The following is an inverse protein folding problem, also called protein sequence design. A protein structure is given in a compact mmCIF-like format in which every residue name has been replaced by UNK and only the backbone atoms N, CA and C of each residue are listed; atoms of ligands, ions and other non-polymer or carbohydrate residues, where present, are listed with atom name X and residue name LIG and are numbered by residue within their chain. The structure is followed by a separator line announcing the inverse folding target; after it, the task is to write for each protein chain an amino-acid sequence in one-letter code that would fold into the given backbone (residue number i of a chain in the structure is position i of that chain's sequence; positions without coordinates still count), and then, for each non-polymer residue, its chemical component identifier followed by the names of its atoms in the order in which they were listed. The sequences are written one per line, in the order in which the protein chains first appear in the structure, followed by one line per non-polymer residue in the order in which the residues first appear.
data_IF_621879946189
#
_entry.id   IF_621879946189
#
_cell.length_a   1.000
_cell.length_b   1.000
_cell.length_c   1.000
_cell.angle_alpha   90.00
_cell.angle_beta   90.00
_cell.angle_gamma   90.00
#
_symmetry.space_group_name_H-M   'P 1'
#
loop_
_entity.id
_entity.type
_entity.pdbx_description
1 polymer ?
#
# COMPACT_ATOMS: atom_id res chain seq x y z
N UNK A 1 42.54 35.01 36.52
CA UNK A 1 40.98 34.69 35.89
C UNK A 1 41.06 34.08 34.70
N UNK A 2 40.03 32.71 35.11
CA UNK A 2 39.66 31.60 33.96
C UNK A 2 38.30 31.70 33.56
N UNK A 3 38.80 32.26 32.24
CA UNK A 3 37.33 32.24 31.89
C UNK A 3 36.65 30.77 31.35
N UNK A 4 35.77 30.24 31.90
CA UNK A 4 35.29 28.62 31.00
C UNK A 4 34.53 29.18 30.09
N UNK A 5 34.75 28.83 28.93
CA UNK A 5 33.83 28.59 27.76
C UNK A 5 33.18 27.31 27.77
N UNK A 6 31.96 27.66 27.94
CA UNK A 6 30.84 26.78 27.98
C UNK A 6 30.10 26.39 26.30
N UNK A 7 30.75 25.25 25.51
CA UNK A 7 30.72 25.17 24.79
C UNK A 7 28.90 24.36 24.55
N UNK A 8 27.89 24.62 24.29
CA UNK A 8 26.75 24.27 24.50
C UNK A 8 26.37 23.47 22.98
N UNK A 9 26.85 22.43 23.03
CA UNK A 9 26.15 21.43 22.09
C UNK A 9 24.80 21.18 21.84
N UNK A 10 23.89 22.24 20.71
CA UNK A 10 23.07 21.70 20.12
C UNK A 10 22.82 20.64 19.44
N UNK A 11 21.78 19.55 20.55
CA UNK A 11 21.63 18.20 19.44
C UNK A 11 20.90 18.58 18.36
N UNK A 12 20.99 18.24 17.35
CA UNK A 12 19.66 18.38 16.18
C UNK A 12 18.74 17.22 16.35
N UNK A 13 17.81 17.10 17.02
CA UNK A 13 17.28 16.39 16.61
C UNK A 13 16.30 16.32 15.44
N UNK A 14 16.62 15.47 13.98
CA UNK A 14 16.45 15.20 13.17
C UNK A 14 14.96 14.66 13.71
N UNK A 15 13.67 14.75 13.51
CA UNK A 15 12.51 14.53 13.61
C UNK A 15 12.05 13.08 12.47
N UNK A 16 12.29 12.36 12.22
CA UNK A 16 11.74 11.51 10.92
C UNK A 16 10.28 11.30 11.35
N UNK A 17 10.11 12.22 10.57
CA UNK A 17 8.22 12.52 9.99
C UNK A 17 7.54 11.06 9.49
N UNK A 18 6.83 10.42 10.10
CA UNK A 18 6.28 9.21 9.46
C UNK A 18 5.46 10.00 8.33
N UNK A 19 5.36 9.53 7.04
CA UNK A 19 4.39 9.43 6.01
C UNK A 19 3.18 9.35 6.60
N UNK A 20 2.08 10.15 6.65
CA UNK A 20 0.71 9.73 6.87
C UNK A 20 -0.25 9.03 5.77
N UNK A 21 -0.48 7.64 6.37
CA UNK A 21 -1.39 7.66 4.87
C UNK A 21 -2.48 8.05 4.41
N UNK A 22 -2.51 7.27 2.98
CA UNK A 22 -3.94 7.84 2.19
C UNK A 22 -5.31 8.06 2.73
N UNK A 23 -5.89 8.69 2.62
CA UNK A 23 -7.81 8.31 3.68
C UNK A 23 -8.28 8.22 2.11
N UNK A 24 -8.82 6.76 2.12
CA UNK A 24 -9.39 6.29 0.81
C UNK A 24 -11.16 5.98 1.29
N UNK A 25 -11.39 5.68 -0.10
CA UNK A 25 -13.13 5.28 -0.01
C UNK A 25 -12.93 4.12 -1.02
N UNK A 26 -13.76 3.28 -1.08
CA UNK A 26 -13.80 2.07 -1.84
C UNK A 26 -15.49 1.70 -1.50
N UNK A 27 -16.53 1.72 -2.39
CA UNK A 27 -17.85 1.38 -2.36
C UNK A 27 -18.48 1.88 -1.05
N UNK A 28 -17.98 3.13 -0.79
CA UNK A 28 -19.22 3.54 0.92
C UNK A 28 -17.84 3.18 1.88
N UNK A 29 -17.24 2.79 1.85
CA UNK A 29 -15.77 1.77 3.01
C UNK A 29 -15.05 2.52 2.87
N UNK A 30 -14.43 3.05 3.97
CA UNK A 30 -13.40 3.82 4.24
C UNK A 30 -11.97 2.55 5.03
N UNK A 31 -11.59 3.30 4.44
CA UNK A 31 -9.89 2.69 4.26
C UNK A 31 -8.40 3.44 4.24
N UNK A 32 -7.76 2.98 5.10
CA UNK A 32 -6.08 3.87 5.20
C UNK A 32 -4.98 3.15 4.22
N UNK A 33 -4.31 3.51 3.38
CA UNK A 33 -3.71 3.22 2.94
C UNK A 33 -1.67 3.90 2.61
N UNK A 34 -0.68 3.03 3.19
CA UNK A 34 0.61 3.61 2.60
C UNK A 34 0.50 3.34 1.10
N UNK A 35 1.06 4.74 0.55
CA UNK A 35 1.61 5.03 -0.90
C UNK A 35 2.60 4.24 -1.38
N UNK A 36 2.99 3.22 -2.00
CA UNK A 36 4.01 2.73 -2.84
C UNK A 36 4.22 3.15 -3.98
N UNK A 37 5.33 4.73 -4.08
CA UNK A 37 5.25 4.83 -5.58
C UNK A 37 6.30 4.42 -6.48
N UNK A 38 7.64 4.44 -5.38
CA UNK A 38 8.73 4.27 -5.69
C UNK A 38 9.14 2.70 -6.50
N UNK A 39 10.17 2.33 -6.75
CA UNK A 39 10.14 0.78 -7.76
C UNK A 39 10.62 0.26 -6.11
N UNK A 40 11.55 0.62 -5.52
CA UNK A 40 11.90 0.44 -4.16
C UNK A 40 10.81 -0.05 -2.66
N UNK A 41 9.66 1.23 -2.83
CA UNK A 41 8.61 0.77 -1.99
C UNK A 41 7.95 -0.41 -2.78
N UNK A 42 7.54 -0.41 -4.06
CA UNK A 42 6.63 -1.22 -4.49
C UNK A 42 7.90 -3.01 -4.04
N UNK A 43 8.80 -3.09 -4.34
CA UNK A 43 8.90 -3.99 -4.34
C UNK A 43 9.55 -4.69 -2.88
N UNK A 44 9.29 -3.59 -1.64
CA UNK A 44 9.17 -3.79 0.14
C UNK A 44 7.84 -4.62 0.27
N UNK A 45 7.07 -3.73 -0.19
CA UNK A 45 5.37 -3.73 0.06
C UNK A 45 5.04 -4.02 1.20
N UNK A 46 4.77 -5.18 2.10
CA UNK A 46 4.13 -5.56 3.02
C UNK A 46 5.04 -6.68 3.55
N UNK A 47 5.87 -6.44 2.87
CA UNK A 47 7.24 -7.94 3.54
C UNK A 47 7.66 -7.52 5.43
N UNK A 48 7.88 -8.47 5.77
CA UNK A 48 7.98 -8.73 7.21
C UNK A 48 7.12 -8.28 8.38
N UNK A 49 4.99 -7.72 7.59
CA UNK A 49 4.42 -7.21 8.33
C UNK A 49 4.05 -8.31 8.93
N UNK A 50 3.37 -8.57 10.06
CA UNK A 50 2.86 -9.84 11.08
C UNK A 50 1.74 -9.48 11.22
N UNK A 51 0.84 -8.35 11.13
CA UNK A 51 -0.62 -7.81 11.11
C UNK A 51 -0.56 -6.56 10.51
N UNK A 52 -2.16 -5.96 10.15
CA UNK A 52 -2.14 -5.24 9.57
C UNK A 52 -3.88 -4.61 9.65
N UNK A 53 -4.11 -3.55 10.22
CA UNK A 53 -5.44 -3.09 11.50
C UNK A 53 -6.35 -3.46 9.44
N UNK A 54 -7.52 -3.71 10.05
CA UNK A 54 -8.87 -3.85 9.60
C UNK A 54 -8.99 -3.31 8.39
N UNK A 55 -8.95 -2.41 8.52
CA UNK A 55 -9.29 -0.94 7.15
C UNK A 55 -7.87 -0.39 7.02
N UNK A 56 -6.95 -0.96 6.80
CA UNK A 56 -5.43 -0.13 6.58
C UNK A 56 -5.06 -1.55 5.69
N UNK A 57 -3.96 -1.03 4.39
CA UNK A 57 -3.65 -1.41 3.65
C UNK A 57 -2.23 -0.68 2.96
N UNK A 58 -1.94 -1.09 1.70
CA UNK A 58 -1.20 -0.50 1.09
C UNK A 58 -1.54 -0.34 -0.23
N UNK A 59 -1.63 1.05 -1.06
CA UNK A 59 -1.67 1.15 -2.36
C UNK A 59 -0.41 1.11 -2.92
N UNK A 60 -0.05 0.55 -4.24
CA UNK A 60 0.38 0.67 -4.78
C UNK A 60 0.12 1.16 -6.32
N UNK A 61 0.83 2.31 -6.45
CA UNK A 61 1.02 3.26 -7.96
C UNK A 61 2.30 2.44 -8.61
N UNK A 62 1.79 2.12 -10.19
CA UNK A 62 2.65 1.59 -11.03
C UNK A 62 2.66 2.74 -12.19
N UNK A 63 4.19 2.79 -13.05
CA UNK A 63 4.50 4.01 -13.49
C UNK A 63 3.56 3.91 -15.31
N UNK A 64 3.35 2.34 -15.41
CA UNK A 64 2.52 2.16 -16.29
C UNK A 64 1.18 1.62 -16.35
N UNK A 65 0.29 1.46 -17.39
CA UNK A 65 -0.78 0.78 -17.59
C UNK A 65 -0.47 -0.46 -18.03
N UNK A 66 -0.34 -1.78 -17.34
CA UNK A 66 -0.35 -2.75 -17.73
C UNK A 66 -0.76 -3.99 -17.13
N UNK A 67 -0.82 -4.75 -17.81
CA UNK A 67 -0.77 -6.35 -16.27
C UNK A 67 0.33 -6.23 -15.26
N UNK A 68 0.18 -6.07 -14.02
CA UNK A 68 1.57 -6.47 -13.03
C UNK A 68 1.10 -7.18 -12.07
N UNK A 69 1.96 -7.45 -11.88
CA UNK A 69 1.73 -9.30 -11.19
C UNK A 69 2.65 -8.92 -9.66
N UNK A 70 2.32 -9.56 -8.66
CA UNK A 70 2.72 -9.64 -7.01
C UNK A 70 2.98 -11.07 -6.70
N UNK A 71 3.94 -10.75 -6.27
CA UNK A 71 4.15 -12.03 -5.24
C UNK A 71 4.17 -12.10 -3.37
N UNK A 72 4.21 -13.01 -2.81
CA UNK A 72 4.01 -13.06 -1.50
C UNK A 72 5.46 -14.08 -0.62
N UNK A 73 6.64 -12.79 -1.17
CA UNK A 73 8.37 -12.87 -0.79
C UNK A 73 8.33 -12.59 0.57
N UNK A 74 8.50 -12.87 1.07
CA UNK A 74 8.58 -12.75 3.18
C UNK A 74 7.79 -12.12 3.36
N UNK A 75 6.49 -11.78 3.04
CA UNK A 75 4.82 -11.49 3.96
C UNK A 75 4.34 -12.59 4.64
N UNK A 76 3.95 -12.49 5.94
CA UNK A 76 3.33 -13.46 6.40
C UNK A 76 2.27 -13.05 7.24
N UNK A 77 1.75 -12.07 6.43
CA UNK A 77 0.18 -11.74 6.04
C UNK A 77 -0.45 -12.28 4.92
N UNK A 78 -1.92 -13.03 5.22
CA UNK A 78 -2.91 -13.56 4.03
C UNK A 78 -3.39 -11.63 3.74
N UNK A 79 -3.40 -12.05 2.31
CA UNK A 79 -3.57 -10.47 1.93
C UNK A 79 -5.19 -10.57 0.83
N UNK A 80 -5.50 -9.78 0.32
CA UNK A 80 -6.16 -9.74 -1.17
C UNK A 80 -5.72 -8.86 -1.59
N UNK A 81 -5.16 -8.83 -2.97
CA UNK A 81 -5.08 -7.52 -3.94
C UNK A 81 -6.26 -6.99 -4.94
N UNK A 82 -6.58 -6.19 -4.77
CA UNK A 82 -7.46 -5.26 -5.92
C UNK A 82 -6.89 -4.38 -6.61
N UNK A 83 -6.86 -4.93 -8.12
CA UNK A 83 -6.04 -3.92 -9.09
C UNK A 83 -7.47 -3.07 -9.44
N UNK A 84 -6.82 -1.17 -10.19
CA UNK A 84 -7.71 -0.61 -10.71
C UNK A 84 -6.92 -0.34 -11.67
N UNK A 85 -7.92 -0.12 -12.84
CA UNK A 85 -7.20 1.22 -13.85
C UNK A 85 -6.67 2.51 -13.58
N UNK A 86 -7.09 3.16 -14.86
CA UNK A 86 -6.03 4.59 -15.12
C UNK A 86 -7.35 5.60 -13.89
N UNK A 87 -8.36 5.01 -14.60
CA UNK A 87 -9.47 5.98 -13.57
C UNK A 87 -10.20 5.51 -12.41
N UNK A 88 -9.32 4.48 -11.74
CA UNK A 88 -9.90 4.22 -10.31
C UNK A 88 -10.54 3.13 -10.23
N UNK A 89 -11.09 2.28 -11.42
CA UNK A 89 -12.05 1.53 -11.21
C UNK A 89 -11.58 -0.09 -11.19
N UNK A 90 -12.08 -0.43 -10.16
CA UNK A 90 -11.60 -1.77 -9.68
C UNK A 90 -11.79 -2.79 -10.73
N UNK A 91 -10.72 -3.82 -11.56
CA UNK A 91 -10.68 -4.23 -12.68
C UNK A 91 -10.47 -5.85 -12.20
N UNK A 92 -9.95 -6.26 -11.44
CA UNK A 92 -9.50 -7.72 -10.87
C UNK A 92 -9.36 -7.72 -8.87
N UNK A 93 -9.56 -8.55 -8.73
CA UNK A 93 -9.33 -9.01 -7.32
C UNK A 93 -8.85 -10.58 -7.38
N UNK A 94 -7.96 -10.55 -6.63
CA UNK A 94 -7.31 -11.96 -6.02
C UNK A 94 -6.76 -12.43 -4.54
N UNK A 95 -6.64 -13.64 -3.88
CA UNK A 95 -5.86 -13.70 -2.69
C UNK A 95 -4.36 -13.65 -3.12
N UNK A 96 -3.94 -13.64 -1.96
CA UNK A 96 -2.43 -13.81 -1.52
C UNK A 96 -2.27 -13.97 -0.92
N UNK A 97 -1.74 -15.84 -0.61
CA UNK A 97 -1.37 -16.30 0.29
C UNK A 97 0.28 -16.38 1.06
N UNK A 98 0.08 -16.16 2.62
CA UNK A 98 1.45 -16.22 2.95
C UNK A 98 2.65 -16.80 2.50
N UNK A 99 3.58 -16.09 2.05
CA UNK A 99 5.00 -16.67 1.85
C UNK A 99 5.00 -17.33 0.38
N UNK A 100 4.34 -17.17 -0.48
CA UNK A 100 3.69 -18.13 -1.77
C UNK A 100 4.79 -16.93 -2.90
N UNK A 101 5.56 -17.97 -3.20
CA UNK A 101 6.92 -16.67 -4.60
C UNK A 101 6.26 -17.19 -5.47
N UNK A 102 5.23 -17.72 -6.06
CA UNK A 102 4.38 -17.84 -7.53
C UNK A 102 4.12 -16.49 -7.70
N UNK A 103 4.45 -16.33 -8.76
CA UNK A 103 3.96 -15.02 -9.27
C UNK A 103 2.67 -14.86 -9.99
N UNK A 104 1.77 -13.89 -9.86
CA UNK A 104 0.15 -13.70 -9.68
C UNK A 104 0.07 -12.13 -10.75
N UNK A 105 -0.43 -12.89 -11.88
CA UNK A 105 -0.63 -11.19 -12.68
C UNK A 105 -1.91 -10.83 -12.79
N UNK A 106 -2.28 -9.95 -13.02
CA UNK A 106 -3.85 -9.07 -12.83
C UNK A 106 -4.28 -9.45 -14.47
N UNK A 107 -5.70 -10.14 -14.66
CA UNK A 107 -6.43 -9.92 -15.77
C UNK A 107 -6.28 -8.83 -16.49
N UNK A 108 -6.15 -7.91 -16.12
CA UNK A 108 -6.51 -6.66 -16.90
C UNK A 108 -5.27 -5.89 -16.50
N UNK A 109 -5.08 -4.95 -17.83
CA UNK A 109 -4.24 -3.73 -17.18
C UNK A 109 -4.42 -3.01 -16.26
N UNK A 110 -3.68 -2.66 -15.57
CA UNK A 110 -4.19 -1.76 -13.98
C UNK A 110 -2.81 -0.60 -14.03
N UNK A 111 -3.44 0.56 -13.38
CA UNK A 111 -2.29 1.81 -12.52
C UNK A 111 -2.17 1.46 -11.38
N UNK A 112 -3.55 0.60 -10.86
CA UNK A 112 -3.03 0.55 -9.13
C UNK A 112 -3.36 -0.76 -8.53
N UNK A 113 -2.43 -1.17 -7.52
CA UNK A 113 -3.21 -2.44 -6.64
C UNK A 113 -3.46 -2.09 -4.90
N UNK A 114 -4.36 -2.45 -4.76
CA UNK A 114 -4.24 -1.96 -3.19
C UNK A 114 -4.40 -3.41 -2.17
N UNK A 115 -3.88 -3.77 -1.46
CA UNK A 115 -3.19 -4.90 -0.91
C UNK A 115 -4.14 -4.41 0.47
N UNK A 116 -5.14 -5.32 0.90
CA UNK A 116 -5.62 -5.47 1.86
C UNK A 116 -5.94 -6.84 2.96
N UNK A 117 -6.21 -6.82 4.01
CA UNK A 117 -6.27 -8.27 4.72
C UNK A 117 -6.95 -9.39 3.70
N UNK A 118 -6.81 -10.27 3.50
CA UNK A 118 -7.46 -11.37 3.00
C UNK A 118 -8.89 -11.41 3.41
N UNK A 119 -10.32 -10.82 2.56
CA UNK A 119 -11.27 -11.04 2.53
C UNK A 119 -11.82 -9.93 3.00
N UNK A 120 -10.72 -9.01 2.27
CA UNK A 120 -11.92 -7.44 3.13
C UNK A 120 -12.53 -6.99 2.06
N UNK A 121 -12.41 -7.20 0.53
CA UNK A 121 -13.06 -6.41 -0.29
C UNK A 121 -14.64 -7.51 -0.47
N UNK A 122 -14.12 -9.22 -0.28
CA UNK A 122 -15.26 -9.85 -0.89
C UNK A 122 -16.44 -9.32 0.94
N UNK A 123 -15.81 -9.53 1.65
CA UNK A 123 -16.85 -9.08 2.98
C UNK A 123 -17.76 -7.93 3.21
N UNK A 124 -17.06 -7.50 2.01
CA UNK A 124 -17.80 -6.04 2.28
C UNK A 124 -18.65 -5.27 0.83
N UNK A 125 -18.78 -6.58 0.08
CA UNK A 125 -19.48 -6.76 -1.38
C UNK A 125 -18.77 -5.63 -2.68
N UNK A 126 -17.81 -5.80 -2.51
CA UNK A 126 -16.98 -4.94 -3.38
C UNK A 126 -16.89 -5.66 -4.80
N UNK A 127 -17.70 -5.14 -5.71
CA UNK A 127 -17.58 -5.81 -7.22
C UNK A 127 -16.47 -4.96 -8.00
N UNK A 128 -16.60 -5.75 -9.24
CA UNK A 128 -15.82 -5.15 -10.45
C UNK A 128 -16.16 -3.85 -10.68
N UNK A 129 -15.93 -2.70 -11.44
CA UNK A 129 -16.47 -1.56 -11.46
C UNK A 129 -16.40 -0.47 -10.56
N UNK A 130 -16.13 -0.99 -8.92
CA UNK A 130 -16.10 0.02 -7.96
C UNK A 130 -14.91 0.86 -8.25
N UNK A 131 -15.48 2.42 -7.72
CA UNK A 131 -14.28 3.76 -7.96
C UNK A 131 -13.64 3.61 -6.75
N UNK A 132 -12.61 3.32 -6.43
CA UNK A 132 -11.14 3.59 -5.75
C UNK A 132 -11.20 5.69 -5.66
N UNK A 133 -11.90 6.17 -4.02
CA UNK A 133 -11.73 7.88 -4.37
C UNK A 133 -10.58 8.12 -3.21
N UNK A 134 -10.24 9.22 -3.77
CA UNK A 134 -9.30 9.50 -2.61
C UNK A 134 -7.76 9.24 -3.51
N UNK A 135 -7.53 9.12 -4.04
CA UNK A 135 -6.29 8.76 -4.54
C UNK A 135 -5.39 10.18 -5.10
N UNK A 136 -4.12 10.68 -4.83
CA UNK A 136 -3.75 11.60 -4.85
C UNK A 136 -3.57 12.03 -6.61
N UNK A 137 -3.95 13.17 -7.35
CA UNK A 137 -4.12 13.84 -8.14
C UNK A 137 -2.62 14.23 -8.39
N UNK A 138 -1.67 14.01 -9.90
CA UNK A 138 -0.46 14.51 -10.13
C UNK A 138 -0.52 15.50 -10.47
#
# INVERSE_FOLDING_TARGET
MRVALLLSLLAVISTVQAVEPLQLRLDGHELHAEYAQTVAQRERGLMGRRELAVDSGMLFRFDEVRRHCLWMKDTPLPLSAAFFDEAGLLVDVMDLEPFNTEIRCSKRPARYALEMNQGWFDERGVELGARLAGIPVE
#
